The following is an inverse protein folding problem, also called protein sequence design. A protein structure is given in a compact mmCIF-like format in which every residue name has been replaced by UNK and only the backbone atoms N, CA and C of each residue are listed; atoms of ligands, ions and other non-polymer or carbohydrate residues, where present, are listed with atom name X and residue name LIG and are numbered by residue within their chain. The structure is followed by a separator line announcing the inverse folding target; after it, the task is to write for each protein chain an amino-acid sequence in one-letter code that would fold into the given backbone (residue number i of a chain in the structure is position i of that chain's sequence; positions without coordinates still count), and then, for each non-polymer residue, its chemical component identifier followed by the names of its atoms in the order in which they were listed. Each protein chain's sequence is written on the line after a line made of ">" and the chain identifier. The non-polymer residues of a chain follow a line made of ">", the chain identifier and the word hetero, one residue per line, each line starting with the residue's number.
data_IF_161531135440
#
_entry.id   IF_161531135440
#
_cell.length_a   1.000
_cell.length_b   1.000
_cell.length_c   1.000
_cell.angle_alpha   90.00
_cell.angle_beta   90.00
_cell.angle_gamma   90.00
#
_symmetry.space_group_name_H-M   'P 1'
#
loop_
_entity.id
_entity.type
_entity.pdbx_description
1 polymer ?
#
# COMPACT_ATOMS: atom_id res chain seq x y z
N UNK A 1 19.65 -0.49 2.34
CA UNK A 1 18.72 -1.34 2.76
C UNK A 1 17.26 -1.00 2.15
N UNK A 2 16.84 -1.67 1.51
CA UNK A 2 15.56 -1.67 0.34
C UNK A 2 14.18 -1.57 1.66
N UNK A 3 13.07 -1.51 1.54
CA UNK A 3 11.68 -1.57 2.42
C UNK A 3 10.56 -0.98 1.38
N UNK A 4 9.49 -1.90 1.61
CA UNK A 4 8.32 -1.46 1.05
C UNK A 4 7.29 -1.23 2.13
N UNK A 5 6.30 -0.04 1.87
CA UNK A 5 5.32 0.38 2.63
C UNK A 5 4.47 -0.05 1.69
N UNK A 6 3.65 -1.00 2.60
CA UNK A 6 1.90 -1.26 1.92
C UNK A 6 1.11 -0.43 2.52
N UNK A 7 0.12 0.60 1.99
CA UNK A 7 -1.01 0.87 2.72
C UNK A 7 -2.48 1.13 1.44
N UNK A 8 -3.47 1.50 2.11
CA UNK A 8 -4.89 2.05 1.38
C UNK A 8 -5.45 3.34 1.16
N UNK A 9 -6.02 3.83 0.54
CA UNK A 9 -6.07 5.20 0.27
C UNK A 9 -7.21 5.26 -0.16
N UNK A 10 -8.16 6.35 -0.03
CA UNK A 10 -9.13 6.96 -0.97
C UNK A 10 -8.12 7.57 -2.01
N UNK A 11 -8.93 7.03 -3.07
CA UNK A 11 -8.25 7.87 -4.62
C UNK A 11 -7.93 8.88 -4.72
N UNK A 12 -6.35 9.42 -4.84
CA UNK A 12 -6.05 10.41 -5.09
C UNK A 12 -6.03 11.40 -3.52
N UNK A 13 -5.94 10.26 -2.83
CA UNK A 13 -5.78 11.03 -1.04
C UNK A 13 -4.69 10.22 -0.63
N UNK A 14 -4.40 10.47 0.64
CA UNK A 14 -3.33 10.23 1.37
C UNK A 14 -3.75 9.18 2.35
N UNK A 15 -2.63 7.97 2.78
CA UNK A 15 -3.23 7.17 3.57
C UNK A 15 -3.88 7.81 4.49
N UNK A 16 -4.69 6.83 5.38
CA UNK A 16 -5.84 7.05 6.09
C UNK A 16 -4.91 6.51 7.61
N UNK A 17 -3.94 5.31 7.56
CA UNK A 17 -3.86 4.82 8.02
C UNK A 17 -1.58 4.49 8.03
N UNK A 18 -1.17 4.21 9.07
CA UNK A 18 0.37 3.81 9.59
C UNK A 18 0.82 2.88 8.18
N UNK A 19 1.39 3.44 7.24
CA UNK A 19 1.85 1.75 6.43
C UNK A 19 2.40 0.68 7.14
N UNK A 20 2.12 -0.14 6.60
CA UNK A 20 2.79 -1.41 6.96
C UNK A 20 3.95 -1.58 6.30
N UNK A 21 5.38 -1.87 6.90
CA UNK A 21 6.42 -2.00 6.45
C UNK A 21 7.57 -3.23 6.83
N UNK A 22 8.12 -3.50 5.90
CA UNK A 22 8.88 -4.88 5.31
C UNK A 22 9.75 -4.52 4.53
N UNK A 23 10.89 -5.62 4.96
CA UNK A 23 11.91 -5.76 3.83
C UNK A 23 11.97 -6.92 2.65
N UNK A 24 10.71 -7.77 3.11
CA UNK A 24 10.67 -9.07 2.21
C UNK A 24 9.56 -8.49 1.34
N UNK A 25 9.84 -8.29 -0.20
CA UNK A 25 8.59 -7.95 -0.85
C UNK A 25 8.19 -9.19 -1.21
N UNK A 26 7.87 -10.42 -0.73
CA UNK A 26 6.60 -11.63 -0.24
C UNK A 26 5.89 -11.21 -0.10
N UNK A 27 6.30 -10.47 1.40
CA UNK A 27 5.37 -9.97 2.69
C UNK A 27 5.30 -8.89 2.47
N UNK A 28 5.31 -8.00 1.23
CA UNK A 28 4.34 -6.96 1.02
C UNK A 28 3.35 -7.20 0.16
N UNK A 29 3.51 -8.26 -0.71
CA UNK A 29 2.78 -8.52 -1.90
C UNK A 29 1.53 -9.24 -1.10
N UNK A 30 1.75 -10.21 -0.58
CA UNK A 30 1.39 -10.84 0.86
C UNK A 30 0.13 -9.89 1.89
N UNK A 31 1.03 -8.84 2.10
CA UNK A 31 0.42 -7.86 3.21
C UNK A 31 -0.84 -6.86 2.24
N UNK A 32 0.04 -6.76 1.31
CA UNK A 32 -1.37 -6.04 -0.33
C UNK A 32 -2.89 -6.77 -0.46
N UNK A 33 -2.41 -8.49 -1.03
CA UNK A 33 -3.67 -8.79 -0.89
C UNK A 33 -4.30 -9.30 0.13
N UNK A 34 -4.10 -9.06 1.11
CA UNK A 34 -4.38 -8.67 2.72
C UNK A 34 -5.43 -7.51 2.87
N UNK A 35 -4.74 -6.06 2.52
CA UNK A 35 -5.47 -5.36 2.60
C UNK A 35 -6.90 -5.06 1.46
N UNK A 36 -6.31 -5.83 0.19
CA UNK A 36 -7.61 -5.91 -0.86
C UNK A 36 -8.69 -6.58 0.02
N UNK A 37 -8.29 -7.84 0.38
CA UNK A 37 -9.42 -8.68 0.77
C UNK A 37 -9.97 -8.21 2.54
N UNK A 38 -8.81 -7.46 3.05
CA UNK A 38 -10.43 -6.84 4.21
C UNK A 38 -10.39 -6.22 3.69
N UNK A 39 -10.71 -4.79 2.87
CA UNK A 39 -11.66 -4.09 2.71
C UNK A 39 -12.69 -4.07 1.68
N UNK A 40 -12.20 -5.70 0.65
CA UNK A 40 -13.55 -5.97 0.29
C UNK A 40 -14.71 -6.82 1.00
N UNK A 41 -13.68 -7.55 1.95
CA UNK A 41 -14.83 -7.93 3.24
C UNK A 41 -15.92 -7.06 3.96
N UNK A 42 -15.60 -5.53 4.15
CA UNK A 42 -16.30 -4.51 4.63
C UNK A 42 -16.68 -3.60 3.59
N UNK A 43 -16.42 -3.75 2.84
CA UNK A 43 -17.73 -3.04 1.67
C UNK A 43 -18.58 -4.14 0.64
N UNK A 44 -19.49 -3.54 0.98
CA UNK A 44 -21.27 -4.85 0.71
C UNK A 44 -21.03 -4.59 -0.90
N UNK A 45 -20.85 -3.61 -1.27
CA UNK A 45 -21.05 -3.42 -3.15
C UNK A 45 -19.70 -4.41 -4.12
N UNK A 46 -20.46 -4.01 -5.22
CA UNK A 46 -19.62 -4.60 -6.47
C UNK A 46 -18.18 -4.40 -6.38
N UNK A 47 -17.85 -3.30 -5.72
CA UNK A 47 -15.77 -2.79 -5.23
C UNK A 47 -15.64 -3.53 -4.86
N UNK A 48 -15.82 -3.65 -3.32
CA UNK A 48 -15.69 -4.94 -2.59
C UNK A 48 -15.48 -6.13 -3.07
N UNK A 49 -16.73 -6.61 -3.88
CA UNK A 49 -16.51 -8.11 -4.35
C UNK A 49 -15.61 -7.82 -4.97
N UNK A 50 -15.12 -6.97 -6.20
CA UNK A 50 -14.18 -7.21 -7.16
C UNK A 50 -12.73 -6.65 -6.35
N UNK A 51 -12.17 -6.40 -5.26
CA UNK A 51 -11.18 -6.46 -4.30
C UNK A 51 -10.68 -7.69 -3.99
N UNK A 52 -11.77 -8.19 -2.91
CA UNK A 52 -11.81 -9.79 -2.91
C UNK A 52 -11.33 -10.64 -4.21
N UNK A 53 -11.84 -10.68 -5.31
CA UNK A 53 -11.41 -11.32 -6.54
C UNK A 53 -10.35 -10.85 -6.71
N UNK A 54 -9.23 -9.79 -6.58
CA UNK A 54 -8.06 -8.91 -7.22
C UNK A 54 -6.87 -9.82 -5.78
N UNK A 55 -7.42 -9.75 -4.68
CA UNK A 55 -6.94 -10.51 -3.24
C UNK A 55 -6.70 -11.70 -3.93
N UNK A 56 -7.43 -12.60 -4.30
CA UNK A 56 -7.60 -13.95 -4.79
C UNK A 56 -6.42 -13.97 -6.29
N UNK A 57 -6.72 -13.36 -6.95
CA UNK A 57 -5.41 -13.06 -8.17
C UNK A 57 -4.27 -12.94 -7.65
N UNK A 58 -3.37 -12.17 -6.74
CA UNK A 58 -2.55 -12.03 -6.13
C UNK A 58 -1.86 -13.28 -4.97
N UNK A 59 -2.66 -13.98 -4.29
CA UNK A 59 -2.10 -15.22 -3.73
C UNK A 59 -2.28 -16.43 -4.67
N UNK A 60 -2.64 -16.25 -5.83
CA UNK A 60 -3.14 -17.68 -6.81
C UNK A 60 -1.69 -18.60 -6.90
N UNK A 61 -1.37 -19.39 -6.28
CA UNK A 61 -0.22 -20.19 -6.27
C UNK A 61 0.15 -20.72 -7.34
N UNK A 62 -1.09 -20.83 -8.73
CA UNK A 62 -1.13 -21.80 -9.95
C UNK A 62 -0.55 -20.37 -11.19
N UNK A 63 -0.93 -19.75 -10.65
CA UNK A 63 -0.60 -18.55 -11.68
C UNK A 63 1.37 -18.35 -11.95
N UNK A 64 1.81 -19.56 -12.80
CA UNK A 64 3.22 -19.36 -13.43
C UNK A 64 3.40 -18.04 -13.32
N UNK A 65 4.93 -17.66 -13.62
CA UNK A 65 5.39 -16.25 -14.14
C UNK A 65 5.02 -14.74 -14.57
N UNK A 66 3.51 -15.01 -14.86
CA UNK A 66 2.65 -14.16 -15.55
C UNK A 66 1.10 -13.66 -14.16
N UNK A 67 1.32 -14.77 -13.58
CA UNK A 67 0.71 -14.20 -12.24
C UNK A 67 0.91 -12.68 -11.85
N UNK A 68 -0.66 -12.52 -11.06
CA UNK A 68 -0.84 -11.13 -10.67
C UNK A 68 0.52 -10.69 -9.58
N UNK A 69 0.30 -11.53 -8.39
CA UNK A 69 1.73 -11.98 -7.42
C UNK A 69 2.75 -11.97 -7.81
N UNK A 70 3.32 -13.19 -8.59
CA UNK A 70 4.53 -12.96 -9.62
C UNK A 70 4.89 -11.67 -10.45
N UNK A 71 3.98 -11.00 -11.05
CA UNK A 71 4.27 -9.80 -11.47
C UNK A 71 5.09 -8.27 -10.84
N UNK A 72 3.87 -8.61 -9.65
CA UNK A 72 3.96 -7.65 -8.94
C UNK A 72 5.13 -7.99 -8.34
N UNK A 73 5.75 -9.28 -7.75
CA UNK A 73 6.99 -9.45 -7.25
C UNK A 73 8.20 -9.03 -7.51
N UNK A 74 8.35 -9.66 -9.07
CA UNK A 74 9.22 -9.32 -9.91
C UNK A 74 9.27 -7.66 -10.14
N UNK A 75 8.15 -7.11 -10.29
CA UNK A 75 8.31 -5.33 -10.32
C UNK A 75 8.99 -4.97 -9.05
N UNK A 76 9.29 -5.48 -7.78
CA UNK A 76 9.05 -4.86 -6.79
C UNK A 76 11.00 -5.46 -6.73
N UNK A 77 11.27 -5.84 -7.14
CA UNK A 77 13.06 -6.77 -7.40
C UNK A 77 13.61 -6.19 -8.22
N UNK A 78 12.89 -5.84 -9.37
CA UNK A 78 13.43 -4.28 -10.13
C UNK A 78 13.27 -3.37 -9.37
N UNK A 79 12.61 -2.88 -8.51
CA UNK A 79 12.49 -1.45 -7.97
C UNK A 79 11.59 -0.36 -8.24
N UNK A 80 10.21 -1.02 -8.72
CA UNK A 80 9.32 -0.55 -9.29
C UNK A 80 8.26 -0.42 -7.92
N UNK A 81 7.62 0.54 -8.08
CA UNK A 81 6.41 0.26 -7.10
C UNK A 81 4.91 -0.54 -7.58
N UNK A 82 4.14 -0.98 -6.84
CA UNK A 82 2.70 -1.55 -7.29
C UNK A 82 1.78 -0.52 -6.75
N UNK A 83 0.94 -0.80 -7.52
CA UNK A 83 -0.48 0.11 -7.55
C UNK A 83 -1.70 -1.06 -7.64
N UNK A 84 -2.56 -0.86 -7.01
CA UNK A 84 -4.05 -1.21 -7.61
C UNK A 84 -4.74 -0.74 -7.40
N UNK A 85 -5.65 -0.01 -8.13
CA UNK A 85 -7.07 0.57 -7.62
C UNK A 85 -8.23 -0.12 -7.87
N UNK A 86 -9.03 -0.09 -6.89
CA UNK A 86 -10.39 -0.64 -7.01
C UNK A 86 -12.09 0.29 -6.69
N UNK A 87 -12.47 0.62 -7.35
CA UNK A 87 -13.39 1.72 -6.97
C UNK A 87 -12.90 3.32 -7.12
N UNK A 88 -12.87 3.54 -5.38
CA UNK A 88 -12.85 4.86 -5.31
C UNK A 88 -11.63 4.72 -4.31
N UNK A 89 -10.83 3.40 -4.02
CA UNK A 89 -9.45 3.44 -3.22
C UNK A 89 -8.47 2.82 -4.43
N UNK A 90 -7.34 3.51 -3.57
CA UNK A 90 -5.88 2.56 -3.78
C UNK A 90 -5.17 1.81 -3.03
N UNK A 91 -4.57 0.74 -3.29
CA UNK A 91 -3.73 -0.03 -2.53
C UNK A 91 -2.63 -0.05 -3.20
N UNK A 92 -1.21 0.38 -2.60
CA UNK A 92 -0.09 0.60 -3.18
C UNK A 92 1.33 0.20 -1.93
N UNK A 93 2.49 -0.38 -3.11
CA UNK A 93 3.77 -0.53 -2.44
C UNK A 93 4.79 -0.15 -3.04
N UNK A 94 5.23 1.28 -2.88
CA UNK A 94 6.21 1.83 -2.77
C UNK A 94 7.60 1.59 -2.90
N UNK A 95 8.15 1.93 -3.27
CA UNK A 95 9.64 1.33 -3.44
C UNK A 95 10.61 2.16 -2.99
N UNK A 96 11.30 2.26 -1.31
CA UNK A 96 11.84 3.11 -0.92
C UNK A 96 13.45 2.68 -0.61
N UNK A 97 14.28 3.80 -1.29
CA UNK A 97 15.60 3.15 -1.18
C UNK A 97 16.52 4.77 -0.48
N UNK A 98 16.14 4.69 1.10
CA UNK A 98 17.21 5.15 1.88
C UNK A 98 17.05 4.56 3.06
N UNK A 99 18.39 4.87 4.20
CA UNK A 99 18.65 4.11 4.79
C UNK A 99 18.73 4.85 6.35
N UNK A 100 17.31 4.88 6.77
CA UNK A 100 17.17 5.81 8.15
C UNK A 100 15.88 5.02 8.71
N UNK A 101 16.04 3.98 10.18
CA UNK A 101 15.03 3.19 11.02
C UNK A 101 13.42 3.98 10.66
N UNK A 102 13.26 3.09 10.19
CA UNK A 102 11.72 3.71 10.25
C UNK A 102 11.33 3.89 12.07
N UNK A 103 10.71 4.94 12.28
CA UNK A 103 9.75 5.52 13.48
C UNK A 103 8.60 6.29 13.19
N UNK A 104 7.90 5.86 13.75
CA UNK A 104 6.30 7.22 13.87
C UNK A 104 6.83 8.91 14.01
N UNK A 105 6.49 9.73 13.02
CA UNK A 105 6.09 10.80 13.25
C UNK A 105 7.29 11.53 13.78
N UNK A 106 8.18 12.49 13.27
CA UNK A 106 8.99 13.93 13.97
C UNK A 106 8.04 14.74 14.09
N UNK A 107 7.07 15.21 14.65
CA UNK A 107 6.28 16.26 15.45
C UNK A 107 6.67 17.39 15.44
N UNK A 108 7.88 17.95 14.82
CA UNK A 108 8.58 19.30 14.72
C UNK A 108 7.84 19.90 13.70
N UNK A 109 7.19 20.96 13.98
CA UNK A 109 6.38 22.07 13.24
C UNK A 109 6.41 22.16 11.86
N UNK A 110 6.36 21.41 11.23
CA UNK A 110 6.73 20.99 9.59
C UNK A 110 5.60 19.69 9.77
N UNK A 111 4.60 19.75 8.25
CA UNK A 111 3.46 18.51 8.00
C UNK A 111 4.29 17.40 8.13
N UNK A 112 3.35 16.48 8.51
CA UNK A 112 3.82 15.05 8.88
C UNK A 112 5.02 14.43 7.82
N UNK A 113 5.60 13.64 8.26
CA UNK A 113 5.93 13.24 6.38
C UNK A 113 6.65 11.65 6.91
N UNK A 114 7.21 10.91 5.91
CA UNK A 114 8.10 9.51 6.81
C UNK A 114 9.54 10.15 6.99
N UNK A 115 9.69 9.86 7.61
CA UNK A 115 10.72 9.82 8.25
C UNK A 115 11.91 8.80 7.37
N UNK A 116 11.63 8.07 6.98
CA UNK A 116 12.42 7.18 5.78
C UNK A 116 12.69 7.97 4.51
N UNK A 117 12.05 8.37 3.86
CA UNK A 117 11.36 8.54 2.58
C UNK A 117 11.20 10.45 2.63
N UNK A 118 11.00 11.18 3.83
CA UNK A 118 10.35 12.18 3.56
C UNK A 118 9.21 12.50 2.73
N UNK A 119 8.22 11.36 2.60
CA UNK A 119 6.87 11.40 1.50
C UNK A 119 5.84 12.39 2.71
N UNK A 120 5.68 13.62 2.32
CA UNK A 120 4.52 14.17 3.33
C UNK A 120 3.02 13.48 3.84
N UNK A 121 3.08 13.14 4.95
CA UNK A 121 1.50 12.92 4.98
C UNK A 121 0.98 14.33 5.60
N UNK A 122 -0.42 14.45 5.56
CA UNK A 122 -0.87 15.25 6.22
C UNK A 122 -1.99 14.75 7.20
N UNK A 123 -2.15 15.06 8.36
CA UNK A 123 -3.07 14.42 9.59
C UNK A 123 -4.50 14.62 8.83
N UNK A 124 -5.60 13.82 9.33
CA UNK A 124 -7.17 14.04 8.89
C UNK A 124 -7.98 15.28 9.57
N UNK A 125 -7.27 15.58 10.81
CA UNK A 125 -7.69 16.46 11.55
C UNK A 125 -7.22 18.31 10.67
N UNK A 126 -5.80 17.97 9.78
CA UNK A 126 -5.14 18.83 8.63
C UNK A 126 -6.23 19.25 7.64
N UNK A 127 -7.07 18.22 7.15
CA UNK A 127 -7.20 18.55 5.73
C UNK A 127 -9.32 19.31 6.03
N UNK A 128 -9.26 20.33 6.10
CA UNK A 128 -10.53 21.04 5.99
C UNK A 128 -11.69 20.87 5.50
N UNK A 129 -11.05 20.61 3.80
CA UNK A 129 -11.71 20.51 2.70
C UNK A 129 -12.53 18.91 2.29
N UNK A 130 -12.20 18.08 3.73
CA UNK A 130 -12.64 16.59 3.58
C UNK A 130 -13.88 16.77 4.32
N UNK A 131 -14.43 17.81 4.53
CA UNK A 131 -15.64 18.23 5.43
C UNK A 131 -16.57 18.45 4.57
#
# INVERSE_FOLDING_TARGET
>A
MRHYHVYDSSLGCLPESDPYVTDDPSDAVETLASLLADWGESDDTADGAYAAEVAATYRAPDQEASGKGCIALSRLECGHEVCEIVGSRSFEIPFVTNRIACGTALTTGAAPSCWCCGTRFVLWDACPWLD
#
